data_IF_763365347353
#
_entry.id   IF_763365347353
#
_cell.length_a   1.000
_cell.length_b   1.000
_cell.length_c   1.000
_cell.angle_alpha   90.00
_cell.angle_beta   90.00
_cell.angle_gamma   90.00
#
_symmetry.space_group_name_H-M   'P 1'
#
loop_
_entity.id
_entity.type
_entity.pdbx_description
1 polymer ?
#
# COMPACT_ATOMS: atom_id res chain seq x y z
N UNK A 1 -12.36 13.64 -6.79
CA UNK A 1 -10.82 12.87 -6.52
C UNK A 1 -11.77 11.79 -5.78
N UNK A 2 -12.37 11.76 -4.65
CA UNK A 2 -13.15 10.78 -4.03
C UNK A 2 -14.36 9.97 -4.96
N UNK A 3 -15.31 10.61 -5.17
CA UNK A 3 -16.30 10.43 -5.88
C UNK A 3 -15.61 9.51 -7.37
N UNK A 4 -14.87 9.80 -7.86
CA UNK A 4 -13.90 9.34 -8.96
C UNK A 4 -13.29 7.91 -8.62
N UNK A 5 -12.55 7.96 -7.11
CA UNK A 5 -12.19 6.39 -6.49
C UNK A 5 -13.40 5.48 -6.44
N UNK A 6 -14.64 6.07 -5.66
CA UNK A 6 -15.50 5.29 -6.16
C UNK A 6 -16.49 4.89 -7.29
N UNK A 7 -16.27 5.63 -8.20
CA UNK A 7 -16.92 4.79 -9.48
C UNK A 7 -15.79 3.93 -10.28
N UNK A 8 -14.10 4.08 -9.86
CA UNK A 8 -13.57 3.18 -10.13
C UNK A 8 -13.25 1.52 -9.24
N UNK A 9 -14.46 1.43 -8.40
CA UNK A 9 -14.26 0.66 -7.49
C UNK A 9 -14.37 -1.01 -8.43
N UNK A 10 -13.95 -2.15 -8.16
CA UNK A 10 -14.06 -3.17 -8.65
C UNK A 10 -14.97 -3.83 -8.44
N UNK A 11 -16.54 -3.55 -9.06
CA UNK A 11 -17.74 -4.46 -8.56
C UNK A 11 -17.66 -5.85 -8.81
N UNK A 12 -16.53 -6.63 -9.07
CA UNK A 12 -16.90 -8.27 -9.00
C UNK A 12 -16.10 -8.42 -7.78
N UNK A 13 -15.46 -7.90 -6.76
CA UNK A 13 -14.84 -8.08 -5.33
C UNK A 13 -16.24 -8.84 -4.25
N UNK A 14 -15.64 -9.48 -4.00
CA UNK A 14 -16.29 -9.99 -2.58
C UNK A 14 -16.98 -9.13 -1.24
N UNK A 15 -18.22 -9.29 -0.99
CA UNK A 15 -18.88 -8.58 0.15
C UNK A 15 -18.15 -8.69 1.25
N UNK A 16 -17.84 -7.36 2.00
CA UNK A 16 -17.09 -7.56 2.88
C UNK A 16 -17.31 -7.12 4.48
N UNK A 17 -16.29 -6.69 5.12
CA UNK A 17 -17.59 -7.51 6.76
C UNK A 17 -18.21 -6.54 7.14
N UNK A 18 -18.59 -5.38 6.17
CA UNK A 18 -19.48 -4.47 6.67
C UNK A 18 -20.61 -4.83 5.65
N UNK A 19 -20.71 -6.06 4.99
CA UNK A 19 -22.04 -6.41 4.16
C UNK A 19 -22.54 -5.78 3.29
N UNK A 20 -21.67 -4.39 2.40
CA UNK A 20 -22.15 -4.09 1.51
C UNK A 20 -21.48 -4.15 0.25
N UNK A 21 -21.91 -4.77 -0.87
CA UNK A 21 -21.21 -4.89 -2.04
C UNK A 21 -21.06 -3.83 -2.48
N UNK A 22 -20.00 -4.01 -2.88
CA UNK A 22 -19.07 -2.81 -4.06
C UNK A 22 -19.98 -1.91 -4.81
N UNK A 23 -20.80 -3.01 -5.84
CA UNK A 23 -21.87 -2.33 -6.34
C UNK A 23 -22.75 -1.30 -6.14
N UNK A 24 -22.98 -1.72 -4.67
CA UNK A 24 -24.31 -1.11 -4.12
C UNK A 24 -23.56 0.82 -3.84
N UNK A 25 -22.24 0.88 -3.53
CA UNK A 25 -21.49 1.91 -3.47
C UNK A 25 -21.31 2.34 -4.74
N UNK A 26 -20.74 1.89 -5.90
CA UNK A 26 -20.52 2.71 -7.11
C UNK A 26 -22.23 2.92 -7.64
N UNK A 27 -23.16 2.46 -7.80
CA UNK A 27 -24.65 2.96 -8.16
C UNK A 27 -25.32 4.19 -7.02
N UNK A 28 -24.51 4.20 -5.82
CA UNK A 28 -24.94 5.14 -4.73
C UNK A 28 -24.13 6.24 -4.61
N UNK A 29 -23.33 6.50 -5.23
CA UNK A 29 -22.22 7.30 -5.18
C UNK A 29 -22.75 8.73 -5.27
N UNK A 30 -23.19 9.15 -6.09
CA UNK A 30 -24.12 10.69 -6.13
C UNK A 30 -24.63 10.94 -4.54
N UNK A 31 -24.96 9.69 -3.94
CA UNK A 31 -25.99 10.16 -2.75
C UNK A 31 -24.48 10.01 -1.28
N UNK A 32 -24.23 9.69 -1.46
CA UNK A 32 -22.70 8.75 -0.17
C UNK A 32 -21.90 10.13 -0.29
N UNK A 33 -21.21 10.29 -1.66
CA UNK A 33 -20.22 11.65 -1.59
C UNK A 33 -20.53 12.30 -0.44
N UNK A 34 -21.17 12.90 -0.58
CA UNK A 34 -21.50 13.71 0.40
C UNK A 34 -20.95 13.55 2.15
N UNK A 35 -21.99 12.32 2.80
CA UNK A 35 -21.98 11.65 3.98
C UNK A 35 -20.29 11.61 4.30
N UNK A 36 -20.34 10.36 3.67
CA UNK A 36 -18.89 9.75 2.99
C UNK A 36 -17.47 11.04 3.38
N UNK A 37 -17.55 12.06 2.87
CA UNK A 37 -16.72 13.38 2.62
C UNK A 37 -16.74 14.01 4.17
N UNK A 38 -17.89 13.85 4.88
CA UNK A 38 -18.12 14.62 6.30
C UNK A 38 -17.13 13.31 7.20
N UNK A 39 -17.16 12.44 7.11
CA UNK A 39 -16.99 10.92 8.02
C UNK A 39 -15.18 10.96 7.86
N UNK A 40 -14.85 11.09 6.29
CA UNK A 40 -13.24 11.21 5.87
C UNK A 40 -12.63 12.31 6.68
N UNK A 41 -12.84 13.71 6.41
CA UNK A 41 -12.65 14.64 7.03
C UNK A 41 -12.44 14.36 8.26
N UNK A 42 -13.74 14.24 9.18
CA UNK A 42 -13.57 13.61 10.46
C UNK A 42 -12.36 13.02 11.20
N UNK A 43 -12.43 11.76 10.73
CA UNK A 43 -11.30 10.71 10.88
C UNK A 43 -9.96 11.39 10.52
N UNK A 44 -9.59 12.22 9.54
CA UNK A 44 -8.69 12.82 9.31
C UNK A 44 -7.99 14.13 10.75
N UNK A 45 -8.89 14.41 10.68
CA UNK A 45 -8.81 15.46 11.61
C UNK A 45 -8.41 14.72 13.10
N UNK A 46 -9.28 13.95 13.55
CA UNK A 46 -9.53 13.26 14.99
C UNK A 46 -8.48 11.72 14.77
N UNK A 47 -7.80 11.61 13.92
CA UNK A 47 -7.21 10.34 13.89
C UNK A 47 -7.98 8.74 13.79
N UNK A 48 -9.14 9.11 14.13
CA UNK A 48 -10.25 7.83 14.60
C UNK A 48 -11.10 7.67 13.53
N UNK A 49 -11.17 6.41 13.02
CA UNK A 49 -11.84 5.60 11.99
C UNK A 49 -13.26 5.01 12.97
N UNK A 50 -14.22 4.54 11.62
CA UNK A 50 -15.38 4.15 12.02
C UNK A 50 -14.71 2.44 12.39
N UNK A 51 -15.38 1.65 13.39
CA UNK A 51 -15.07 0.32 13.90
C UNK A 51 -14.67 -0.72 12.85
N UNK A 52 -16.17 -0.84 12.07
CA UNK A 52 -16.44 -1.36 11.21
C UNK A 52 -15.40 -1.14 9.99
N UNK A 53 -14.43 -0.37 9.84
CA UNK A 53 -13.08 -0.26 8.65
C UNK A 53 -11.63 -0.53 9.90
N UNK A 54 -11.78 -0.67 10.95
CA UNK A 54 -10.80 -1.83 11.45
C UNK A 54 -11.26 -3.32 11.82
N UNK A 55 -12.13 -3.60 11.69
CA UNK A 55 -12.37 -4.74 11.58
C UNK A 55 -11.63 -5.62 9.92
N UNK A 56 -11.21 -6.42 9.47
CA UNK A 56 -10.88 -7.33 8.94
C UNK A 56 -11.10 -8.59 8.65
N UNK A 57 -11.59 -9.13 7.86
CA UNK A 57 -11.76 -10.60 7.27
C UNK A 57 -10.14 -11.35 6.87
N UNK A 58 -9.40 -12.16 8.25
CA UNK A 58 -8.68 -12.52 7.55
C UNK A 58 -8.20 -13.56 7.13
N UNK A 59 -8.02 -13.89 5.72
CA UNK A 59 -7.86 -15.43 4.77
C UNK A 59 -6.63 -15.87 4.61
N UNK A 60 -6.27 -17.22 5.03
CA UNK A 60 -4.71 -17.77 4.91
C UNK A 60 -4.87 -17.91 3.04
N UNK A 61 -3.61 -17.79 2.42
CA UNK A 61 -3.72 -18.30 1.18
C UNK A 61 -2.40 -18.80 1.50
N UNK A 62 -2.23 -20.36 0.83
CA UNK A 62 -0.73 -20.98 0.73
C UNK A 62 -0.21 -20.35 -0.63
N UNK A 63 1.09 -20.65 0.26
CA UNK A 63 2.43 -20.00 -1.05
C UNK A 63 2.79 -21.06 -1.60
N UNK A 64 3.67 -21.64 -0.58
CA UNK A 64 4.71 -22.83 -1.50
C UNK A 64 4.83 -23.81 0.00
N UNK A 65 5.59 -24.93 -0.19
CA UNK A 65 6.05 -25.93 0.63
C UNK A 65 5.21 -26.80 0.97
N UNK A 66 5.22 -27.42 2.28
CA UNK A 66 4.36 -28.36 3.61
C UNK A 66 2.81 -27.87 3.44
N UNK A 67 1.74 -28.04 3.49
CA UNK A 67 0.89 -27.47 3.88
C UNK A 67 0.12 -27.42 5.36
N UNK A 68 1.46 -28.28 6.10
CA UNK A 68 0.96 -28.50 7.60
C UNK A 68 1.83 -27.18 8.30
N UNK A 69 3.12 -26.70 7.70
CA UNK A 69 3.42 -25.82 8.30
C UNK A 69 3.51 -24.33 7.67
N UNK A 70 2.59 -23.65 9.11
CA UNK A 70 1.66 -22.35 8.77
C UNK A 70 2.71 -21.62 8.65
N UNK A 71 4.43 -20.96 8.29
CA UNK A 71 5.28 -20.57 8.03
C UNK A 71 5.03 -20.27 6.47
N UNK A 72 3.69 -21.34 5.76
CA UNK A 72 3.79 -21.20 4.32
C UNK A 72 2.49 -20.56 3.69
N UNK A 73 1.57 -20.28 4.61
CA UNK A 73 0.63 -19.30 4.27
C UNK A 73 1.05 -17.81 4.72
N UNK A 74 0.52 -16.99 3.62
CA UNK A 74 0.37 -15.52 3.71
C UNK A 74 -1.35 -14.80 4.25
N UNK A 75 -1.16 -14.21 5.19
CA UNK A 75 -2.46 -13.87 5.52
C UNK A 75 -2.82 -12.82 4.43
N UNK A 76 -3.75 -12.84 4.30
CA UNK A 76 -4.74 -11.24 2.76
C UNK A 76 -5.70 -11.09 4.13
N UNK A 77 -5.51 -9.83 4.11
CA UNK A 77 -6.47 -8.66 5.20
C UNK A 77 -7.98 -8.08 3.97
N UNK A 78 -9.25 -8.15 3.91
CA UNK A 78 -10.15 -7.55 2.91
C UNK A 78 -10.57 -7.11 4.71
N UNK A 79 -10.25 -5.44 4.10
CA UNK A 79 -11.12 -4.67 5.15
C UNK A 79 -12.48 -4.16 4.51
N UNK A 80 -12.90 -3.14 5.08
CA UNK A 80 -13.93 -2.41 4.12
C UNK A 80 -13.75 -1.59 3.23
N UNK A 81 -14.75 -1.66 2.39
CA UNK A 81 -14.23 -1.11 0.73
C UNK A 81 -14.02 0.48 1.15
N UNK A 82 -14.91 1.31 2.30
CA UNK A 82 -14.81 2.73 2.33
C UNK A 82 -13.68 2.92 3.21
N UNK A 83 -13.11 2.12 4.05
CA UNK A 83 -11.96 2.33 4.42
C UNK A 83 -10.50 2.32 3.58
N UNK A 84 -10.63 1.04 2.68
CA UNK A 84 -9.71 1.10 1.59
C UNK A 84 -9.61 2.27 0.93
N UNK A 85 -10.61 2.95 0.58
CA UNK A 85 -10.76 4.26 -0.01
C UNK A 85 -10.70 5.26 0.63
N UNK A 86 -10.54 5.31 2.07
CA UNK A 86 -9.80 6.10 2.91
C UNK A 86 -8.41 5.64 2.48
N UNK A 87 -7.68 4.69 2.76
CA UNK A 87 -6.64 3.98 2.66
C UNK A 87 -5.41 4.29 1.36
N UNK A 88 -6.66 4.72 0.40
CA UNK A 88 -5.67 5.12 -0.91
C UNK A 88 -5.76 6.76 -1.11
N UNK A 89 -6.49 7.56 -0.02
CA UNK A 89 -6.72 8.76 -0.22
C UNK A 89 -5.16 9.33 0.77
N UNK A 90 -5.15 8.82 1.89
CA UNK A 90 -3.94 8.78 2.56
C UNK A 90 -2.38 7.99 1.75
N UNK A 91 -2.59 6.78 1.20
CA UNK A 91 -1.58 6.73 0.42
C UNK A 91 -1.23 7.70 -0.73
N UNK A 92 -2.55 8.81 -0.74
CA UNK A 92 -2.18 9.46 -2.50
C UNK A 92 -1.62 10.46 -2.03
N UNK A 93 -1.74 11.11 -0.82
CA UNK A 93 -1.32 12.01 -0.32
C UNK A 93 0.49 11.80 -0.14
N UNK A 94 0.63 10.52 1.19
CA UNK A 94 1.96 10.25 1.54
C UNK A 94 2.77 9.84 0.29
N UNK A 95 2.17 9.38 -0.68
CA UNK A 95 3.49 9.62 -2.22
C UNK A 95 3.58 10.50 -2.54
N UNK A 96 2.53 11.27 -3.00
CA UNK A 96 2.93 12.89 -3.35
C UNK A 96 4.21 13.54 -2.76
N UNK A 97 3.87 13.55 -1.29
CA UNK A 97 4.62 13.96 -0.50
C UNK A 97 6.14 14.07 -0.38
N UNK A 98 5.99 11.95 -0.33
CA UNK A 98 7.46 11.77 -0.59
C UNK A 98 8.13 11.91 -2.05
N UNK A 99 7.42 12.13 -2.79
CA UNK A 99 8.07 12.32 -3.98
C UNK A 99 8.55 13.77 -4.28
N UNK A 100 7.79 14.45 -3.81
CA UNK A 100 8.16 16.19 -3.95
C UNK A 100 9.37 16.42 -3.37
N UNK A 101 9.64 15.51 -2.07
CA UNK A 101 10.83 15.72 -1.33
C UNK A 101 11.85 14.89 -1.76
N UNK A 102 11.67 14.37 -2.50
CA UNK A 102 12.98 12.85 -3.04
C UNK A 102 13.13 12.20 -1.99
N UNK A 103 12.19 11.82 -0.99
CA UNK A 103 12.45 10.90 0.17
C UNK A 103 12.84 9.31 -0.34
N UNK A 104 12.42 9.34 -1.69
CA UNK A 104 12.54 7.78 -2.23
C UNK A 104 13.69 7.62 -3.28
N UNK A 105 15.40 6.87 -2.78
CA UNK A 105 16.23 7.12 -3.97
C UNK A 105 15.80 6.73 -5.20
N UNK A 106 16.25 7.05 -6.43
CA UNK A 106 16.21 6.76 -7.56
C UNK A 106 16.12 5.34 -8.53
N UNK A 107 16.80 4.78 -7.72
CA UNK A 107 17.33 3.58 -7.51
C UNK A 107 16.46 2.70 -7.58
N UNK A 108 15.18 2.72 -5.92
CA UNK A 108 14.32 2.21 -6.04
C UNK A 108 13.15 2.09 -7.28
N UNK A 109 12.17 1.04 -7.49
CA UNK A 109 11.84 0.52 -8.77
C UNK A 109 10.12 -0.36 -8.21
N UNK A 110 10.13 -0.85 -7.05
CA UNK A 110 9.37 -1.63 -6.24
C UNK A 110 8.22 -0.18 -5.88
N UNK A 111 6.63 -0.19 -5.52
CA UNK A 111 6.08 0.86 -5.39
C UNK A 111 6.48 1.92 -6.46
N UNK A 112 6.97 2.38 -7.21
CA UNK A 112 7.06 3.59 -7.89
C UNK A 112 6.14 3.83 -9.57
N UNK A 113 5.27 4.52 -9.77
CA UNK A 113 4.43 4.90 -10.59
C UNK A 113 5.69 5.14 -11.57
N UNK A 114 5.41 4.16 -12.70
CA UNK A 114 6.30 4.26 -14.09
C UNK A 114 7.66 4.01 -13.80
N UNK A 115 7.76 2.69 -12.91
CA UNK A 115 8.92 1.94 -12.39
C UNK A 115 8.31 0.63 -12.15
N UNK A 116 8.48 -0.37 -13.23
CA UNK A 116 8.51 -2.14 -12.61
C UNK A 116 9.95 -2.94 -12.63
N UNK A 117 9.78 -4.10 -12.45
CA UNK A 117 10.40 -5.01 -12.25
C UNK A 117 11.55 -4.94 -13.54
N UNK A 118 10.86 -4.86 -15.01
CA UNK A 118 11.91 -5.34 -16.00
C UNK A 118 12.48 -3.61 -16.40
N UNK A 119 11.94 -2.31 -15.82
CA UNK A 119 13.03 -1.17 -15.88
C UNK A 119 13.70 -1.19 -14.25
N UNK A 120 14.03 -1.97 -13.57
CA UNK A 120 15.28 -2.29 -12.56
C UNK A 120 15.88 -3.26 -13.60
N UNK A 121 15.74 -4.31 -14.04
CA UNK A 121 16.66 -5.31 -14.36
C UNK A 121 17.20 -4.09 -15.41
N UNK A 122 16.70 -4.13 -16.66
CA UNK A 122 17.75 -3.13 -17.55
C UNK A 122 18.26 -1.88 -17.06
N UNK A 123 18.22 -1.08 -15.53
CA UNK A 123 18.82 -0.14 -15.11
C UNK A 123 20.22 -0.75 -14.26
N UNK A 124 20.07 -2.45 -13.87
CA UNK A 124 21.28 -2.95 -13.27
C UNK A 124 22.18 -3.65 -15.15
N UNK A 125 21.29 -3.81 -15.37
CA UNK A 125 21.90 -4.57 -16.73
C UNK A 125 23.33 -3.54 -16.93
N UNK A 126 22.21 -2.21 -17.10
CA UNK A 126 23.23 -0.85 -17.99
C UNK A 126 24.33 -0.53 -16.99
N UNK A 127 24.43 -0.54 -16.07
CA UNK A 127 25.78 -0.55 -15.21
C UNK A 127 26.82 -1.83 -14.92
N UNK A 128 25.88 -2.67 -15.56
CA UNK A 128 27.02 -3.55 -15.29
C UNK A 128 27.85 -3.70 -16.36
N UNK A 129 27.00 -3.46 -17.54
CA UNK A 129 27.69 -2.97 -18.93
C UNK A 129 29.10 -2.75 -19.28
N UNK A 130 28.08 -1.24 -18.72
CA UNK A 130 29.40 0.01 -18.28
C UNK A 130 30.98 -0.55 -17.67
N UNK A 131 30.81 -1.31 -16.59
CA UNK A 131 31.72 -1.60 -15.94
C UNK A 131 32.77 -3.07 -16.74
N UNK A 132 31.83 -3.42 -17.15
CA UNK A 132 32.60 -4.70 -18.25
C UNK A 132 33.45 -4.04 -19.49
N UNK A 133 32.69 -3.20 -19.69
CA UNK A 133 33.66 -2.42 -20.97
C UNK A 133 34.70 -1.68 -20.52
N UNK A 134 34.37 -0.78 -19.33
CA UNK A 134 36.38 -0.61 -18.64
C UNK A 134 36.95 -1.95 -18.11
N UNK A 135 36.78 -3.05 -18.43
CA UNK A 135 37.70 -4.16 -17.78
C UNK A 135 37.68 -4.80 -16.59
N UNK A 136 36.38 -4.10 -15.43
CA UNK A 136 36.18 -4.12 -14.20
C UNK A 136 35.14 -5.32 -13.75
N UNK A 137 36.08 -6.09 -12.92
CA UNK A 137 35.56 -7.37 -12.27
C UNK A 137 33.89 -6.64 -11.27
N UNK A 138 32.71 -7.29 -11.58
CA UNK A 138 31.17 -7.19 -11.13
C UNK A 138 30.92 -7.86 -9.86
N UNK A 139 30.64 -7.66 -8.77
CA UNK A 139 30.09 -8.73 -7.50
C UNK A 139 29.30 -8.06 -7.44
N UNK A 140 27.62 -9.39 -7.04
CA UNK A 140 26.40 -8.73 -6.60
C UNK A 140 25.80 -9.63 -5.54
N UNK A 141 25.17 -8.84 -4.77
CA UNK A 141 24.72 -8.83 -3.55
C UNK A 141 23.23 -8.95 -3.34
N UNK A 142 22.68 -10.34 -3.71
CA UNK A 142 21.51 -10.58 -3.60
C UNK A 142 20.96 -10.17 -1.79
N UNK A 143 20.24 -9.45 -1.56
CA UNK A 143 19.41 -9.11 0.17
C UNK A 143 18.06 -9.50 -0.15
N UNK A 144 17.57 -10.62 0.88
CA UNK A 144 15.92 -10.43 1.03
C UNK A 144 15.79 -10.75 2.06
N UNK A 145 14.46 -9.79 2.78
CA UNK A 145 13.95 -9.53 3.76
C UNK A 145 12.70 -10.94 4.28
N UNK A 146 12.90 -11.82 5.29
CA UNK A 146 11.88 -12.68 5.66
C UNK A 146 10.88 -12.10 6.20
N UNK A 147 9.30 -12.05 5.55
CA UNK A 147 8.05 -11.45 6.29
C UNK A 147 8.99 -9.85 6.33
N UNK A 148 9.02 -9.17 5.57
CA UNK A 148 9.48 -7.47 5.61
C UNK A 148 7.79 -6.48 6.26
N UNK A 149 6.48 -7.14 6.06
CA UNK A 149 5.48 -6.51 6.42
C UNK A 149 5.13 -6.91 8.13
N UNK A 150 5.69 -8.51 8.64
CA UNK A 150 4.95 -9.02 9.64
C UNK A 150 6.53 -8.49 10.71
N UNK A 151 7.97 -8.41 10.03
CA UNK A 151 8.92 -8.01 10.79
C UNK A 151 9.24 -7.01 10.87
N UNK A 152 8.70 -6.08 10.80
CA UNK A 152 8.96 -3.94 10.31
C UNK A 152 8.30 -3.40 11.80
N UNK A 153 9.33 -2.83 12.76
CA UNK A 153 9.03 -2.11 13.81
C UNK A 153 7.48 -0.90 13.98
N UNK A 154 6.85 -0.96 14.50
CA UNK A 154 5.91 -0.22 14.37
C UNK A 154 6.47 1.44 15.14
N UNK A 155 6.78 1.69 16.15
CA UNK A 155 7.61 2.77 16.08
C UNK A 155 8.38 3.49 15.23
N UNK A 156 9.34 2.68 15.06
CA UNK A 156 10.29 3.45 13.60
C UNK A 156 9.76 3.53 12.66
N UNK A 157 8.58 3.20 11.99
CA UNK A 157 8.06 3.07 10.99
C UNK A 157 7.05 4.61 11.20
N UNK A 158 6.24 5.19 12.81
CA UNK A 158 5.82 6.28 13.11
C UNK A 158 6.96 7.22 13.24
N UNK A 159 8.01 7.07 13.72
CA UNK A 159 9.07 7.97 14.13
C UNK A 159 9.22 8.56 12.18
N UNK A 160 9.45 7.53 11.25
CA UNK A 160 9.82 7.78 10.09
C UNK A 160 8.50 8.39 9.31
N UNK A 161 7.55 8.00 9.50
CA UNK A 161 6.47 9.12 8.72
C UNK A 161 6.01 10.43 9.30
N UNK A 162 6.52 10.82 10.77
CA UNK A 162 6.51 11.84 11.94
C UNK A 162 7.46 12.78 10.90
N UNK A 163 8.84 12.43 10.83
CA UNK A 163 10.20 13.28 10.28
C UNK A 163 9.96 13.57 8.69
N UNK A 164 9.31 12.47 8.07
CA UNK A 164 9.82 12.67 6.40
C UNK A 164 8.48 13.08 5.98
N UNK A 165 7.02 13.02 6.80
CA UNK A 165 6.05 13.12 5.95
C UNK A 165 5.31 14.31 7.22
N UNK A 166 5.67 14.10 8.06
CA UNK A 166 5.09 15.94 8.90
C UNK A 166 3.49 15.26 9.15
N UNK A 167 3.08 14.17 9.47
CA UNK A 167 1.64 13.85 9.95
C UNK A 167 1.88 13.99 11.11
N UNK A 168 0.96 14.31 11.57
CA UNK A 168 1.02 14.02 13.37
C UNK A 168 -0.10 13.17 13.66
N UNK A 169 0.01 11.59 13.92
CA UNK A 169 -0.42 10.72 14.18
C UNK A 169 -0.87 11.34 15.86
N UNK A 170 -1.98 11.82 15.98
CA UNK A 170 -2.20 11.67 17.40
C UNK A 170 -2.39 10.08 18.31
N UNK A 171 -1.38 10.63 19.12
CA UNK A 171 -1.35 9.24 20.22
C UNK A 171 -2.90 8.60 20.64
#
# INVERSE_FOLDING_TARGET
MFSDLLHHLNTHESMEPDGIHPRVLRELVKVLTKPLSIIYQQSWLTGEVPVDWRLANVTHIYKKGQKEDLGNYRSASLTSVLGEVMEQIILSAITWHVQDNQGIRPSQHEFRKGRSCLTNVISFYDKVTCLVDEIKAVDVVYLDFSKAFDTGSHSILQEKLMTWVGVPFVD
#
